data_IF_856630079771
#
_entry.id   IF_856630079771
#
_cell.length_a   1.000
_cell.length_b   1.000
_cell.length_c   1.000
_cell.angle_alpha   90.00
_cell.angle_beta   90.00
_cell.angle_gamma   90.00
#
_symmetry.space_group_name_H-M   'P 1'
#
loop_
_entity.id
_entity.type
_entity.pdbx_description
1 polymer ?
#
# COMPACT_ATOMS: atom_id res chain seq x y z
N UNK A 1 8.57 -12.98 -15.50
CA UNK A 1 8.80 -11.92 -14.49
C UNK A 1 10.11 -12.48 -13.81
N UNK A 2 11.00 -11.48 -13.82
CA UNK A 2 12.43 -11.42 -12.36
C UNK A 2 11.96 -11.02 -11.20
N UNK A 3 11.90 -11.84 -10.21
CA UNK A 3 11.82 -11.33 -8.88
C UNK A 3 12.94 -10.90 -8.89
N UNK A 4 13.25 -9.60 -8.19
CA UNK A 4 14.73 -9.38 -8.34
C UNK A 4 14.61 -8.67 -6.00
N UNK A 5 15.88 -9.32 -5.71
CA UNK A 5 15.86 -9.57 -4.18
C UNK A 5 14.65 -10.01 -3.39
N UNK A 6 14.38 -11.44 -4.15
CA UNK A 6 13.11 -11.99 -3.70
C UNK A 6 13.42 -13.52 -3.06
N UNK A 7 14.81 -14.01 -3.24
CA UNK A 7 15.07 -15.43 -3.30
C UNK A 7 15.08 -16.44 -1.58
N UNK A 8 14.81 -15.18 -0.85
CA UNK A 8 14.47 -16.27 0.12
C UNK A 8 12.33 -16.26 0.63
N UNK A 9 12.16 -15.03 -0.14
CA UNK A 9 10.97 -15.12 -0.26
C UNK A 9 10.47 -16.57 -0.83
N UNK A 10 10.96 -16.46 -2.49
CA UNK A 10 10.69 -17.96 -3.38
C UNK A 10 10.75 -19.02 -2.77
N UNK A 11 11.91 -19.24 -2.16
CA UNK A 11 12.23 -20.33 -1.16
C UNK A 11 11.14 -21.20 -0.15
N UNK A 12 10.34 -19.56 0.59
CA UNK A 12 9.40 -19.67 1.73
C UNK A 12 8.14 -20.61 0.69
N UNK A 13 7.70 -20.03 -0.71
CA UNK A 13 6.48 -19.93 -1.22
C UNK A 13 6.85 -22.14 -1.60
N UNK A 14 8.36 -22.12 -2.36
CA UNK A 14 8.54 -23.58 -2.64
C UNK A 14 8.32 -24.00 -1.74
N UNK A 15 8.48 -24.28 -0.69
CA UNK A 15 8.67 -24.95 0.71
C UNK A 15 7.44 -25.19 1.32
N UNK A 16 6.20 -23.82 1.09
CA UNK A 16 4.68 -24.17 1.43
C UNK A 16 3.74 -24.89 0.64
N UNK A 17 4.43 -24.63 -1.06
CA UNK A 17 3.38 -25.67 -1.96
C UNK A 17 3.93 -26.91 -1.96
N UNK A 18 5.38 -27.49 -1.61
CA UNK A 18 5.49 -28.57 -1.61
C UNK A 18 5.25 -29.39 -0.49
N UNK A 19 4.70 -28.75 0.87
CA UNK A 19 4.39 -28.91 1.97
C UNK A 19 2.80 -29.13 2.02
N UNK A 20 1.91 -28.68 0.99
CA UNK A 20 1.23 -28.35 1.04
C UNK A 20 0.64 -29.83 0.05
N UNK A 21 1.02 -30.21 -0.77
CA UNK A 21 1.52 -31.11 -1.76
C UNK A 21 1.17 -32.78 -0.96
N UNK A 22 2.34 -32.59 0.06
CA UNK A 22 2.38 -33.77 1.19
C UNK A 22 1.00 -33.69 1.99
N UNK A 23 -0.08 -32.82 1.78
CA UNK A 23 -1.30 -33.04 2.69
C UNK A 23 -0.95 -32.08 4.18
N UNK A 24 0.34 -31.54 4.18
CA UNK A 24 0.09 -30.36 5.18
C UNK A 24 -0.21 -29.24 4.58
N UNK A 25 -0.98 -28.55 5.11
CA UNK A 25 -1.42 -27.51 5.63
C UNK A 25 -0.96 -26.57 5.59
N UNK A 26 -0.58 -24.86 4.97
CA UNK A 26 0.39 -23.85 5.34
C UNK A 26 -0.57 -22.53 5.17
N UNK A 27 -0.09 -21.60 5.81
CA UNK A 27 -0.96 -20.18 5.83
C UNK A 27 0.63 -19.26 5.47
N UNK A 28 0.50 -18.52 4.69
CA UNK A 28 1.24 -17.87 4.20
C UNK A 28 0.84 -16.14 4.06
N UNK A 29 1.28 -14.78 5.06
CA UNK A 29 0.85 -13.75 5.00
C UNK A 29 2.42 -12.80 4.43
N UNK A 30 2.05 -12.64 3.48
CA UNK A 30 2.63 -11.47 2.67
C UNK A 30 2.37 -9.90 2.95
N UNK A 31 3.64 -9.20 3.77
CA UNK A 31 3.26 -7.82 4.61
C UNK A 31 4.04 -7.04 3.91
N UNK A 32 4.08 -6.04 3.85
CA UNK A 32 4.64 -4.78 3.14
C UNK A 32 3.80 -3.72 2.22
N UNK A 33 4.73 -2.40 2.28
CA UNK A 33 4.26 -1.29 1.87
C UNK A 33 3.27 -1.24 0.37
N UNK A 34 2.79 -0.16 -0.01
CA UNK A 34 2.19 -0.38 -0.91
C UNK A 34 3.29 -0.59 -2.48
N UNK A 35 3.28 -0.98 -3.26
CA UNK A 35 4.18 -0.96 -4.77
C UNK A 35 5.57 -2.07 -4.23
N UNK A 36 5.53 -2.73 -3.47
CA UNK A 36 6.79 -3.35 -3.07
C UNK A 36 6.96 -4.82 -3.71
N UNK A 37 5.88 -4.82 -4.46
CA UNK A 37 5.79 -6.38 -4.87
C UNK A 37 5.10 -7.37 -4.67
N UNK A 38 3.90 -7.12 -3.22
CA UNK A 38 2.87 -8.13 -2.71
C UNK A 38 2.18 -9.02 -3.82
N UNK A 39 1.55 -8.00 -4.88
CA UNK A 39 0.71 -9.19 -5.62
C UNK A 39 1.53 -9.69 -6.92
N UNK A 40 2.57 -9.13 -6.74
CA UNK A 40 3.68 -10.22 -7.82
C UNK A 40 4.52 -11.23 -7.00
N UNK A 41 4.17 -11.19 -6.52
CA UNK A 41 4.91 -12.66 -5.49
C UNK A 41 3.74 -13.63 -5.23
N UNK A 42 2.37 -12.93 -5.04
CA UNK A 42 1.63 -14.18 -5.17
C UNK A 42 0.71 -14.64 -6.28
N UNK A 43 1.26 -13.49 -7.40
CA UNK A 43 1.20 -14.29 -8.67
C UNK A 43 2.37 -15.04 -9.15
N UNK A 44 3.36 -14.92 -8.67
CA UNK A 44 4.38 -16.14 -8.43
C UNK A 44 4.14 -17.69 -7.83
N UNK A 45 3.40 -17.49 -6.80
CA UNK A 45 2.85 -18.68 -5.80
C UNK A 45 1.87 -19.16 -6.79
N UNK A 46 1.16 -18.63 -7.56
CA UNK A 46 -0.33 -19.00 -8.42
C UNK A 46 0.20 -19.75 -9.47
N UNK A 47 1.65 -18.83 -9.76
CA UNK A 47 2.43 -19.70 -11.17
C UNK A 47 2.80 -21.05 -10.77
N UNK A 48 3.56 -21.34 -9.55
CA UNK A 48 4.08 -22.67 -9.07
C UNK A 48 3.11 -23.55 -8.74
N UNK A 49 2.32 -23.10 -7.87
CA UNK A 49 0.89 -23.54 -7.50
C UNK A 49 0.45 -24.70 -8.93
N UNK A 50 0.18 -23.98 -10.28
CA UNK A 50 -0.43 -24.61 -11.33
C UNK A 50 0.72 -25.37 -12.23
N UNK A 51 2.17 -25.41 -12.23
CA UNK A 51 2.90 -25.98 -12.40
C UNK A 51 2.98 -27.21 -11.93
N UNK A 52 2.72 -26.79 -10.25
CA UNK A 52 2.66 -28.22 -9.63
C UNK A 52 1.18 -29.08 -9.94
N UNK A 53 0.08 -28.80 -10.80
CA UNK A 53 -0.79 -29.66 -11.00
C UNK A 53 -2.01 -29.25 -9.35
N UNK A 54 -1.90 -28.18 -8.54
CA UNK A 54 -2.87 -27.89 -7.59
C UNK A 54 -3.79 -26.82 -8.40
N UNK A 55 -4.92 -27.11 -7.89
CA UNK A 55 -5.93 -25.68 -8.50
C UNK A 55 -5.61 -24.51 -7.25
N UNK A 56 -5.83 -23.58 -8.11
CA UNK A 56 -6.05 -22.24 -7.13
C UNK A 56 -7.20 -21.25 -7.27
N UNK A 57 -7.53 -20.89 -6.27
CA UNK A 57 -8.60 -20.47 -5.82
C UNK A 57 -7.65 -18.56 -5.68
N UNK A 58 -8.44 -17.82 -6.38
CA UNK A 58 -7.92 -16.32 -6.32
C UNK A 58 -9.32 -15.44 -5.80
N UNK A 59 -8.66 -14.37 -5.15
CA UNK A 59 -9.60 -13.34 -4.87
C UNK A 59 -8.91 -11.94 -4.35
N UNK A 60 -9.00 -10.97 -4.48
CA UNK A 60 -8.89 -9.47 -4.17
C UNK A 60 -9.85 -8.47 -3.34
N UNK A 61 -9.59 -8.10 -2.16
CA UNK A 61 -10.28 -6.95 -1.55
C UNK A 61 -10.41 -6.07 -2.01
N UNK A 62 -11.73 -5.72 -2.13
CA UNK A 62 -12.06 -4.47 -2.84
C UNK A 62 -12.51 -3.38 -1.78
N UNK A 63 -11.99 -1.81 -1.51
CA UNK A 63 -12.36 -1.15 -0.74
C UNK A 63 -13.68 -0.21 -0.93
N UNK A 64 -14.30 -0.88 -2.31
CA UNK A 64 -16.22 -0.67 -2.44
C UNK A 64 -16.82 -1.95 -2.33
N UNK A 65 -16.08 -2.84 -2.08
CA UNK A 65 -17.19 -4.10 -1.71
C UNK A 65 -16.77 -4.77 -0.78
N UNK A 66 -15.90 -4.28 0.56
CA UNK A 66 -16.43 -4.66 2.32
C UNK A 66 -17.71 -4.73 2.45
N UNK A 67 -18.61 -4.18 1.76
CA UNK A 67 -20.16 -3.97 2.43
C UNK A 67 -20.98 -4.97 1.81
N UNK A 68 -20.07 -6.05 0.88
CA UNK A 68 -21.24 -7.04 0.10
C UNK A 68 -20.47 -8.33 1.01
N UNK A 69 -21.39 -8.86 1.56
CA UNK A 69 -21.07 -10.18 2.61
C UNK A 69 -20.75 -11.52 1.81
N UNK A 70 -19.76 -12.32 1.61
CA UNK A 70 -18.85 -12.96 1.15
C UNK A 70 -18.51 -12.58 -0.42
N UNK A 71 -18.47 -11.58 -0.57
CA UNK A 71 -17.92 -11.28 -1.55
C UNK A 71 -16.60 -11.92 -2.30
N UNK A 72 -15.40 -11.77 -1.39
CA UNK A 72 -14.35 -12.18 -0.87
C UNK A 72 -14.56 -14.17 -1.36
N UNK A 73 -15.25 -14.91 -0.62
CA UNK A 73 -15.44 -16.36 -0.63
C UNK A 73 -16.34 -16.71 -1.93
N UNK A 74 -17.21 -15.81 -2.91
CA UNK A 74 -17.60 -16.32 -3.68
C UNK A 74 -16.59 -16.01 -4.95
N UNK A 75 -15.52 -14.42 -5.08
CA UNK A 75 -14.80 -14.34 -5.67
C UNK A 75 -13.58 -15.95 -5.79
N UNK A 76 -13.10 -16.85 -5.09
CA UNK A 76 -12.43 -17.59 -4.38
C UNK A 76 -13.49 -18.90 -5.06
N UNK A 77 -14.24 -19.05 -4.47
CA UNK A 77 -15.04 -20.71 -4.66
C UNK A 77 -16.28 -20.88 -5.99
N UNK A 78 -16.60 -19.95 -6.63
CA UNK A 78 -17.49 -19.80 -7.80
C UNK A 78 -16.66 -20.51 -9.02
N UNK A 79 -15.49 -19.94 -9.42
CA UNK A 79 -14.41 -20.76 -10.66
C UNK A 79 -14.42 -22.00 -10.80
N UNK A 80 -13.87 -22.60 -9.31
CA UNK A 80 -13.04 -23.22 -8.93
C UNK A 80 -14.53 -24.38 -8.60
N UNK A 81 -15.33 -24.40 -8.43
CA UNK A 81 -16.67 -25.09 -7.79
C UNK A 81 -17.04 -25.50 -9.20
N UNK A 82 -17.41 -24.35 -10.18
CA UNK A 82 -17.61 -24.43 -11.97
C UNK A 82 -17.00 -25.80 -12.27
N UNK A 83 -15.68 -25.04 -11.91
CA UNK A 83 -14.63 -26.27 -12.80
C UNK A 83 -14.76 -27.72 -11.91
N UNK A 84 -15.08 -27.70 -11.00
CA UNK A 84 -15.37 -29.37 -10.11
C UNK A 84 -16.47 -29.57 -10.92
N UNK A 85 -17.58 -28.82 -11.31
CA UNK A 85 -18.85 -29.45 -11.68
C UNK A 85 -19.01 -30.29 -12.68
N UNK A 86 -18.06 -29.53 -13.70
CA UNK A 86 -17.97 -29.79 -15.07
C UNK A 86 -16.93 -31.28 -15.19
N UNK A 87 -16.38 -31.90 -14.26
CA UNK A 87 -15.35 -32.56 -13.77
C UNK A 87 -16.14 -33.94 -12.78
N UNK A 88 -17.62 -33.98 -12.63
CA UNK A 88 -18.49 -34.50 -12.13
C UNK A 88 -18.45 -34.49 -10.53
N UNK A 89 -17.82 -33.59 -9.75
CA UNK A 89 -17.58 -33.90 -8.69
C UNK A 89 -18.19 -32.86 -7.45
N UNK A 90 -19.66 -33.55 -7.22
CA UNK A 90 -20.32 -32.71 -6.43
C UNK A 90 -19.99 -32.24 -5.11
N UNK A 91 -19.44 -31.10 -4.98
CA UNK A 91 -18.58 -30.17 -3.54
C UNK A 91 -19.04 -29.90 -2.91
N UNK A 92 -20.12 -29.35 -3.42
CA UNK A 92 -21.28 -28.62 -2.23
C UNK A 92 -22.37 -29.79 -2.05
N UNK A 93 -22.37 -30.95 -2.52
CA UNK A 93 -23.66 -32.08 -2.29
C UNK A 93 -22.86 -33.15 -1.32
N UNK A 94 -21.55 -32.79 -0.89
CA UNK A 94 -21.43 -33.96 -0.40
C UNK A 94 -20.98 -33.57 1.13
N UNK A 95 -21.57 -34.06 2.21
CA UNK A 95 -21.59 -33.91 4.03
C UNK A 95 -21.89 -32.55 4.05
N UNK A 96 -20.96 -32.44 4.65
CA UNK A 96 -21.12 -30.36 5.29
C UNK A 96 -21.44 -29.54 4.44
N UNK A 97 -20.85 -29.85 3.62
CA UNK A 97 -20.34 -28.70 2.23
C UNK A 97 -21.91 -27.92 1.88
N UNK A 98 -22.50 -29.16 2.18
CA UNK A 98 -24.17 -28.49 1.88
C UNK A 98 -24.80 -27.36 2.05
N UNK A 99 -24.32 -27.05 3.78
CA UNK A 99 -24.64 -25.73 4.25
C UNK A 99 -23.92 -24.80 3.72
N UNK A 100 -22.92 -24.79 2.83
CA UNK A 100 -22.59 -23.50 1.84
C UNK A 100 -23.48 -23.37 1.22
N UNK A 101 -23.89 -24.29 0.39
CA UNK A 101 -24.94 -24.28 -1.09
C UNK A 101 -25.65 -23.21 -1.21
N UNK A 102 -26.34 -22.55 -0.24
CA UNK A 102 -27.31 -21.73 -0.60
C UNK A 102 -26.82 -20.13 -1.05
N UNK A 103 -25.50 -20.21 -0.18
CA UNK A 103 -24.65 -18.99 -1.04
C UNK A 103 -24.52 -18.98 -2.10
N UNK A 104 -24.42 -20.39 -3.11
CA UNK A 104 -24.01 -19.70 -4.93
C UNK A 104 -25.13 -20.43 -5.33
N UNK A 105 -26.29 -20.54 -4.87
CA UNK A 105 -27.57 -20.26 -5.51
C UNK A 105 -28.52 -18.93 -5.32
N UNK A 106 -28.76 -18.55 -6.79
CA UNK A 106 -29.07 -17.54 -7.35
C UNK A 106 -30.30 -17.40 -7.61
N UNK A 107 -30.69 -18.84 -7.52
CA UNK A 107 -32.56 -19.04 -8.40
C UNK A 107 -33.07 -18.20 -6.88
N UNK A 108 -32.96 -18.68 -5.20
CA UNK A 108 -33.66 -17.76 -4.15
C UNK A 108 -34.11 -16.70 -4.15
N UNK A 109 -33.48 -15.58 -4.64
CA UNK A 109 -34.02 -14.55 -4.67
C UNK A 109 -33.75 -13.53 -3.63
N UNK A 110 -33.30 -14.28 -2.25
CA UNK A 110 -33.65 -13.78 -1.17
C UNK A 110 -32.04 -13.81 -0.09
N UNK A 111 -30.87 -13.33 -0.02
CA UNK A 111 -30.44 -13.62 0.64
C UNK A 111 -30.72 -12.59 2.00
N UNK A 112 -31.00 -13.41 3.19
CA UNK A 112 -31.82 -12.69 4.23
C UNK A 112 -30.85 -12.69 5.19
N UNK A 113 -30.60 -10.93 5.49
CA UNK A 113 -29.54 -10.40 6.33
C UNK A 113 -29.76 -11.37 8.00
N UNK A 114 -30.48 -12.32 7.91
CA UNK A 114 -31.03 -12.58 9.72
C UNK A 114 -30.65 -14.08 10.49
N UNK A 115 -29.49 -14.00 10.27
CA UNK A 115 -29.57 -15.54 11.18
C UNK A 115 -27.52 -15.94 11.92
N UNK A 116 -27.48 -15.35 12.77
CA UNK A 116 -25.98 -15.87 14.11
C UNK A 116 -26.00 -17.44 13.88
N UNK A 117 -26.81 -18.12 14.08
CA UNK A 117 -26.65 -19.59 13.83
C UNK A 117 -26.70 -20.16 12.80
N UNK A 118 -27.05 -19.57 11.57
CA UNK A 118 -26.95 -19.99 10.21
C UNK A 118 -25.02 -19.46 9.93
N UNK A 119 -24.85 -18.59 10.41
CA UNK A 119 -23.36 -18.10 10.17
C UNK A 119 -22.05 -19.08 10.24
N UNK A 120 -22.36 -19.81 11.60
CA UNK A 120 -21.87 -20.74 11.67
C UNK A 120 -22.09 -22.08 10.81
N UNK A 121 -22.78 -22.62 10.79
CA UNK A 121 -22.98 -23.98 9.39
C UNK A 121 -22.51 -23.11 8.35
N UNK A 122 -22.77 -22.13 7.98
CA UNK A 122 -22.26 -21.86 6.42
C UNK A 122 -20.59 -21.65 6.42
N UNK A 123 -19.84 -21.12 7.59
CA UNK A 123 -18.69 -21.39 7.51
C UNK A 123 -17.60 -22.43 7.90
N UNK A 124 -19.11 -23.87 8.58
CA UNK A 124 -18.47 -25.10 8.41
C UNK A 124 -18.79 -25.44 7.12
N UNK A 125 -19.64 -25.51 6.70
CA UNK A 125 -20.25 -25.50 4.94
C UNK A 125 -19.09 -25.44 3.92
N UNK A 126 -18.43 -24.38 4.20
CA UNK A 126 -17.29 -23.48 3.36
C UNK A 126 -16.01 -24.29 3.73
N UNK A 127 -15.71 -24.71 5.04
CA UNK A 127 -14.62 -25.20 5.23
C UNK A 127 -14.84 -26.85 4.41
N UNK A 128 -16.10 -27.22 4.93
CA UNK A 128 -15.70 -28.31 3.71
C UNK A 128 -16.03 -28.43 2.30
N UNK A 129 -16.36 -27.70 1.72
CA UNK A 129 -16.30 -27.55 0.55
C UNK A 129 -14.71 -27.40 0.08
N UNK A 130 -13.99 -26.91 1.07
CA UNK A 130 -12.44 -26.68 0.39
C UNK A 130 -11.80 -27.83 0.94
N UNK A 131 -12.31 -28.65 2.38
CA UNK A 131 -11.48 -29.89 2.07
C UNK A 131 -12.16 -30.96 1.10
N UNK A 132 -13.08 -30.55 0.66
CA UNK A 132 -13.71 -31.69 -0.77
C UNK A 132 -12.95 -31.22 -1.90
N UNK A 133 -12.50 -30.03 -1.91
CA UNK A 133 -12.06 -30.32 -3.40
C UNK A 133 -10.56 -30.16 -2.91
N UNK A 134 -9.60 -29.87 -1.91
CA UNK A 134 -8.54 -30.11 -1.71
C UNK A 134 -8.08 -31.84 -2.08
N UNK A 135 -9.02 -32.41 -1.83
CA UNK A 135 -9.44 -34.45 -1.99
C UNK A 135 -8.67 -34.80 -3.49
N UNK A 136 -9.37 -33.83 -4.20
CA UNK A 136 -9.31 -33.90 -5.85
C UNK A 136 -8.15 -33.71 -6.11
N UNK A 137 -7.49 -32.33 -5.80
CA UNK A 137 -6.28 -32.07 -6.05
C UNK A 137 -5.61 -30.98 -4.89
N UNK A 138 -4.79 -30.48 -4.74
CA UNK A 138 -4.47 -29.73 -3.55
C UNK A 138 -4.62 -28.13 -3.89
N UNK A 139 -4.98 -27.64 -3.02
CA UNK A 139 -5.87 -26.15 -3.01
C UNK A 139 -5.10 -25.25 -2.85
N UNK A 140 -4.68 -24.31 -3.78
CA UNK A 140 -4.30 -22.64 -3.35
C UNK A 140 -5.37 -21.63 -2.87
N UNK A 141 -5.69 -21.01 -2.13
CA UNK A 141 -6.19 -20.17 -2.04
C UNK A 141 -5.44 -18.56 -1.41
N UNK A 142 -5.44 -17.61 -2.58
CA UNK A 142 -5.13 -16.76 -2.49
C UNK A 142 -5.75 -15.45 -2.40
N UNK A 143 -5.31 -14.62 -1.65
CA UNK A 143 -6.43 -13.44 -1.42
C UNK A 143 -5.45 -12.38 -1.36
N UNK A 144 -5.53 -11.57 -2.42
CA UNK A 144 -5.08 -10.20 -2.59
C UNK A 144 -5.85 -9.00 -1.71
N UNK A 145 -5.09 -8.29 -1.06
CA UNK A 145 -5.34 -6.86 -0.09
C UNK A 145 -6.28 -7.47 1.11
N UNK A 146 -5.76 -8.50 1.96
CA UNK A 146 -7.06 -8.86 2.81
C UNK A 146 -7.70 -7.67 4.07
N UNK A 147 -6.94 -6.77 3.94
CA UNK A 147 -7.64 -5.61 4.79
C UNK A 147 -9.07 -4.90 4.09
N UNK A 148 -9.24 -5.38 2.40
CA UNK A 148 -10.38 -4.63 1.84
C UNK A 148 -10.87 -6.09 2.08
N UNK A 149 -11.13 -7.08 2.73
CA UNK A 149 -12.17 -8.18 2.79
C UNK A 149 -13.42 -8.09 3.21
N UNK A 150 -14.28 -7.98 3.15
CA UNK A 150 -15.67 -8.47 3.51
C UNK A 150 -15.60 -8.95 5.10
N UNK A 151 -16.37 -8.47 5.97
CA UNK A 151 -16.54 -9.43 7.52
C UNK A 151 -16.62 -10.93 7.46
N UNK A 152 -17.92 -11.28 6.94
CA UNK A 152 -17.92 -12.82 6.37
C UNK A 152 -16.87 -13.31 5.93
N UNK A 153 -16.28 -12.93 4.93
CA UNK A 153 -15.34 -13.76 4.30
C UNK A 153 -14.36 -13.68 5.15
N UNK A 154 -13.95 -12.51 6.01
CA UNK A 154 -12.96 -12.51 6.33
C UNK A 154 -13.14 -13.65 8.11
N UNK A 155 -14.06 -13.72 8.36
CA UNK A 155 -14.57 -14.76 9.51
C UNK A 155 -13.79 -16.11 8.85
N UNK A 156 -14.16 -16.08 7.94
CA UNK A 156 -14.39 -17.59 7.05
C UNK A 156 -12.94 -17.89 7.00
N UNK A 157 -12.10 -17.04 6.17
CA UNK A 157 -10.95 -16.86 5.71
C UNK A 157 -10.08 -17.57 7.71
N UNK A 158 -10.28 -16.95 8.75
CA UNK A 158 -9.93 -17.09 10.11
C UNK A 158 -10.47 -18.45 10.55
N UNK A 159 -11.60 -18.77 10.29
CA UNK A 159 -12.37 -20.07 10.22
C UNK A 159 -11.17 -21.39 9.40
N UNK A 160 -11.19 -21.51 8.63
CA UNK A 160 -10.18 -22.03 7.67
C UNK A 160 -8.77 -22.48 7.73
N UNK A 161 -8.24 -21.01 8.72
CA UNK A 161 -6.57 -20.88 8.97
C UNK A 161 -6.51 -21.97 10.59
N UNK A 162 -7.00 -21.68 10.92
CA UNK A 162 -6.90 -22.50 12.38
C UNK A 162 -7.59 -23.56 12.22
N UNK A 163 -7.44 -24.43 10.74
CA UNK A 163 -7.93 -25.73 10.58
C UNK A 163 -7.29 -26.33 9.29
N UNK A 164 -6.26 -25.72 8.77
CA UNK A 164 -4.91 -26.43 7.59
C UNK A 164 -4.54 -27.66 7.97
N UNK A 165 -4.44 -27.50 9.25
CA UNK A 165 -2.97 -28.78 9.53
C UNK A 165 -2.94 -29.79 8.85
N UNK A 166 -4.01 -30.91 8.87
CA UNK A 166 -4.49 -31.75 8.46
C UNK A 166 -5.12 -31.95 6.62
N UNK A 167 -4.81 -30.90 6.10
CA UNK A 167 -5.34 -30.34 4.99
C UNK A 167 -4.30 -30.41 3.83
N UNK A 168 -4.56 -30.87 2.34
CA UNK A 168 -3.88 -30.27 1.31
C UNK A 168 -4.23 -28.65 1.10
N UNK A 169 -4.73 -28.13 1.98
CA UNK A 169 -4.67 -26.53 1.54
C UNK A 169 -3.55 -25.48 1.92
N UNK A 170 -3.11 -24.61 1.20
CA UNK A 170 -2.24 -23.49 1.22
C UNK A 170 -3.82 -22.40 1.11
N UNK A 171 -3.20 -21.46 1.98
CA UNK A 171 -3.86 -20.01 2.14
C UNK A 171 -2.78 -19.38 2.22
N UNK A 172 -2.60 -18.59 1.08
CA UNK A 172 -1.96 -17.30 1.16
C UNK A 172 -2.73 -15.67 1.01
N UNK A 173 -2.16 -14.60 1.83
CA UNK A 173 -2.45 -13.55 1.52
C UNK A 173 -1.45 -12.11 1.85
N UNK A 174 -2.20 -11.07 0.94
CA UNK A 174 -1.06 -10.16 0.79
C UNK A 174 -1.87 -9.00 2.07
N UNK A 175 -1.33 -8.07 2.87
CA UNK A 175 -1.55 -6.72 3.38
C UNK A 175 -0.77 -5.87 3.65
N UNK A 176 -0.78 -4.76 4.02
CA UNK A 176 -0.38 -3.63 4.37
C UNK A 176 0.91 -3.85 5.52
N UNK A 177 1.49 -3.11 6.22
CA UNK A 177 2.06 -3.19 7.40
C UNK A 177 1.25 -3.29 8.75
N UNK A 178 1.30 -4.19 9.63
CA UNK A 178 0.52 -4.51 10.73
C UNK A 178 -0.17 -3.23 11.08
N UNK A 179 0.10 -2.16 11.38
CA UNK A 179 -0.27 -0.78 12.30
C UNK A 179 -0.66 -0.30 11.33
N UNK A 180 -1.09 -0.60 9.89
CA UNK A 180 -2.38 0.32 9.40
C UNK A 180 -3.37 -0.72 9.33
N UNK A 181 -3.89 -1.47 10.55
CA UNK A 181 -5.14 -2.42 10.35
C UNK A 181 -6.07 -1.57 10.68
N UNK A 182 -7.02 -1.19 10.39
CA UNK A 182 -8.64 -0.29 10.58
C UNK A 182 -8.92 -1.00 12.38
N UNK A 183 -9.15 -0.36 13.22
CA UNK A 183 -9.84 -0.71 14.61
C UNK A 183 -10.49 -1.57 14.04
N UNK A 184 -10.86 -2.51 14.56
CA UNK A 184 -11.89 -3.77 14.06
C UNK A 184 -11.54 -4.78 13.68
N UNK A 185 -10.41 -5.09 13.21
CA UNK A 185 -10.02 -6.26 11.89
C UNK A 185 -9.06 -7.00 13.01
N UNK A 186 -9.62 -7.28 14.47
CA UNK A 186 -9.33 -8.16 15.39
C UNK A 186 -9.15 -9.93 14.51
N UNK A 187 -10.07 -10.17 14.07
CA UNK A 187 -9.97 -11.01 13.08
C UNK A 187 -9.17 -11.57 12.26
N UNK A 188 -8.24 -10.41 11.30
CA UNK A 188 -6.95 -10.36 10.32
C UNK A 188 -6.17 -10.77 11.22
N UNK A 189 -6.26 -9.95 12.32
CA UNK A 189 -4.85 -10.25 13.27
C UNK A 189 -4.90 -11.55 14.19
N UNK A 190 -5.84 -12.66 13.62
CA UNK A 190 -5.86 -13.75 14.47
C UNK A 190 -5.14 -14.76 13.32
N UNK A 191 -5.63 -14.25 11.80
CA UNK A 191 -4.52 -14.71 10.96
C UNK A 191 -2.82 -15.13 11.04
N UNK A 192 -2.36 -14.13 11.56
CA UNK A 192 -1.07 -13.58 11.93
C UNK A 192 -0.68 -14.69 13.13
N UNK A 193 -1.08 -15.02 14.14
CA UNK A 193 -0.33 -15.97 14.80
C UNK A 193 -0.25 -17.05 14.33
N UNK A 194 -0.43 -18.43 13.45
CA UNK A 194 -0.21 -19.32 13.29
C UNK A 194 0.61 -19.27 11.54
N UNK A 195 1.05 -17.83 11.09
CA UNK A 195 1.43 -18.01 9.69
C UNK A 195 2.76 -17.84 9.38
N UNK A 196 3.44 -18.40 8.35
CA UNK A 196 4.67 -17.92 8.04
C UNK A 196 4.74 -16.15 7.46
N UNK A 197 5.05 -15.33 8.21
CA UNK A 197 5.37 -14.26 7.98
C UNK A 197 6.20 -13.20 6.72
N UNK A 198 6.09 -13.28 5.27
CA UNK A 198 7.20 -12.80 4.33
C UNK A 198 6.81 -11.57 4.31
N UNK A 199 7.60 -10.41 5.02
CA UNK A 199 8.25 -9.18 4.73
C UNK A 199 8.66 -8.70 3.83
N UNK A 200 7.77 -8.21 2.64
CA UNK A 200 8.92 -7.16 1.74
C UNK A 200 9.34 -5.90 2.22
N UNK A 201 10.31 -5.67 1.75
CA UNK A 201 10.94 -4.45 2.01
C UNK A 201 11.32 -3.71 0.16
N UNK A 202 11.36 -2.23 -0.41
CA UNK A 202 11.85 -1.80 -0.55
C UNK A 202 13.47 -2.18 -1.33
N UNK A 203 13.41 -1.92 -3.42
CA UNK A 203 14.71 -2.74 -3.33
C UNK A 203 15.77 -2.00 -3.06
N UNK A 204 16.78 -2.31 -2.44
CA UNK A 204 17.91 -1.85 -2.28
C UNK A 204 18.86 -1.51 -3.74
N UNK A 205 19.69 -0.22 -3.63
CA UNK A 205 20.44 0.11 -4.81
C UNK A 205 20.74 -0.64 -6.11
N UNK A 206 21.46 -1.61 -5.48
CA UNK A 206 21.88 -3.32 -5.73
C UNK A 206 19.92 -3.76 -6.62
N UNK A 207 19.11 -3.95 -6.10
CA UNK A 207 18.29 -4.80 -6.96
C UNK A 207 17.58 -3.59 -8.06
N UNK A 208 17.49 -2.50 -7.90
CA UNK A 208 17.18 -1.04 -8.67
C UNK A 208 18.36 -1.46 -10.04
N UNK A 209 19.76 -1.57 -9.57
CA UNK A 209 20.23 -1.63 -10.95
C UNK A 209 20.14 -2.83 -11.71
N UNK A 210 19.74 -4.26 -11.16
CA UNK A 210 19.65 -5.23 -11.69
C UNK A 210 18.26 -5.29 -12.36
N UNK A 211 17.13 -4.19 -12.24
CA UNK A 211 15.67 -3.80 -12.56
C UNK A 211 16.18 -3.66 -13.67
N UNK A 212 16.75 -2.09 -13.98
CA UNK A 212 17.62 -0.64 -15.31
C UNK A 212 18.43 -2.15 -16.08
N UNK A 213 19.11 -3.03 -15.22
CA UNK A 213 20.18 -4.11 -16.44
C UNK A 213 19.16 -5.00 -17.19
N UNK A 214 18.36 -5.81 -16.74
CA UNK A 214 17.28 -6.22 -17.04
C UNK A 214 16.15 -5.86 -18.30
N UNK A 215 15.75 -4.22 -18.31
CA UNK A 215 15.01 -3.49 -18.65
C UNK A 215 15.40 -2.96 -19.42
N UNK A 216 17.05 -2.89 -19.74
CA UNK A 216 17.66 -2.17 -20.54
C UNK A 216 18.56 -3.02 -21.74
N UNK A 217 18.41 -4.25 -21.19
CA UNK A 217 19.52 -5.33 -21.61
C UNK A 217 20.59 -4.76 -21.72
N UNK A 218 20.93 -3.91 -21.02
CA UNK A 218 22.78 -3.58 -20.65
C UNK A 218 23.14 -2.85 -19.57
N UNK A 219 24.37 -2.85 -18.90
CA UNK A 219 24.26 -2.31 -17.81
C UNK A 219 24.51 -1.18 -17.42
N UNK A 220 23.33 -0.58 -16.39
CA UNK A 220 23.00 1.21 -16.16
C UNK A 220 24.31 1.85 -15.89
N UNK A 221 24.35 3.05 -16.05
CA UNK A 221 25.28 3.89 -15.88
C UNK A 221 24.62 4.05 -14.02
N UNK A 222 26.07 3.49 -12.85
CA UNK A 222 25.77 4.22 -11.70
C UNK A 222 25.20 4.89 -10.97
N UNK A 223 25.29 5.92 -11.99
CA UNK A 223 24.64 7.49 -11.44
C UNK A 223 23.69 7.44 -11.86
N UNK A 224 22.57 6.90 -13.01
CA UNK A 224 21.20 6.66 -13.60
C UNK A 224 20.71 5.35 -12.30
N UNK A 225 21.53 4.64 -11.70
CA UNK A 225 20.93 3.46 -11.02
C UNK A 225 20.93 4.09 -9.14
N UNK A 226 21.67 4.79 -9.14
CA UNK A 226 21.69 5.90 -8.05
C UNK A 226 20.23 6.57 -7.82
N UNK A 227 20.29 7.41 -9.01
CA UNK A 227 19.39 8.91 -9.32
C UNK A 227 17.60 7.35 -9.62
N UNK A 228 17.56 6.51 -9.82
CA UNK A 228 16.23 6.31 -10.16
C UNK A 228 15.84 5.34 -8.42
N UNK A 229 16.96 4.87 -7.66
CA UNK A 229 16.94 4.68 -6.59
C UNK A 229 16.29 5.58 -5.51
N UNK A 230 16.99 7.00 -5.38
CA UNK A 230 16.46 7.62 -4.74
C UNK A 230 15.11 8.32 -5.01
N UNK A 231 15.31 8.43 -6.45
CA UNK A 231 13.96 8.81 -7.16
C UNK A 231 12.63 7.90 -6.88
N UNK A 232 13.00 7.18 -6.60
CA UNK A 232 11.73 5.88 -6.20
C UNK A 232 11.61 5.35 -4.91
N UNK A 233 12.41 5.69 -4.21
CA UNK A 233 12.73 4.97 -2.52
C UNK A 233 13.07 3.55 -2.80
N UNK A 234 13.39 2.77 -3.70
CA UNK A 234 13.35 1.11 -4.11
C UNK A 234 11.68 0.48 -4.20
N UNK A 235 10.55 1.49 -4.89
CA UNK A 235 9.29 0.89 -4.81
C UNK A 235 9.60 0.63 -6.25
N UNK A 236 9.37 -0.77 -6.68
CA UNK A 236 9.36 -1.22 -7.91
C UNK A 236 7.91 -0.68 -8.52
N UNK A 237 6.77 -0.95 -8.00
CA UNK A 237 5.83 0.08 -9.03
C UNK A 237 6.69 1.40 -9.99
N UNK A 238 7.28 1.89 -8.95
CA UNK A 238 6.84 3.36 -9.18
C UNK A 238 8.54 3.21 -9.92
N UNK A 239 9.40 2.31 -9.70
CA UNK A 239 10.61 1.73 -10.58
C UNK A 239 10.17 1.38 -11.98
N UNK A 240 9.04 0.85 -12.34
CA UNK A 240 8.85 0.48 -13.19
C UNK A 240 8.17 1.16 -14.36
N UNK A 241 7.16 2.19 -14.02
CA UNK A 241 6.88 3.35 -14.65
C UNK A 241 8.43 3.91 -14.94
N UNK A 242 8.73 4.58 -14.15
CA UNK A 242 10.31 4.99 -14.21
C UNK A 242 11.19 4.85 -15.58
N UNK A 243 11.08 3.30 -15.42
CA UNK A 243 11.88 2.45 -16.34
C UNK A 243 11.08 2.44 -18.17
N UNK A 244 10.30 2.68 -17.75
CA UNK A 244 8.67 2.27 -19.31
C UNK A 244 9.21 4.02 -19.86
N UNK A 245 9.02 5.07 -19.35
CA UNK A 245 9.28 6.07 -19.44
C UNK A 245 10.90 6.64 -19.81
N UNK A 246 11.73 5.74 -19.51
CA UNK A 246 13.05 6.29 -19.69
C UNK A 246 13.55 5.23 -21.02
N UNK A 247 12.77 4.19 -21.06
CA UNK A 247 13.05 3.60 -22.53
C UNK A 247 12.25 4.12 -23.96
N UNK A 248 10.87 4.69 -23.21
CA UNK A 248 10.09 5.66 -24.10
C UNK A 248 10.85 6.88 -24.75
N UNK A 249 11.88 7.60 -24.32
CA UNK A 249 12.32 8.60 -24.41
C UNK A 249 13.70 8.35 -25.04
N UNK A 250 14.85 7.26 -24.71
CA UNK A 250 15.75 7.34 -25.18
C UNK A 250 15.74 5.51 -25.22
N UNK A 251 15.63 4.78 -26.66
CA UNK A 251 15.85 3.23 -26.59
C UNK A 251 17.41 2.83 -26.22
N UNK A 252 18.68 4.01 -26.29
CA UNK A 252 19.59 3.87 -26.31
C UNK A 252 20.25 4.94 -25.00
N UNK A 253 19.45 4.70 -24.11
CA UNK A 253 20.29 5.41 -22.45
C UNK A 253 21.24 5.44 -22.11
N UNK A 254 22.48 5.69 -23.25
CA UNK A 254 23.92 5.64 -23.27
C UNK A 254 24.41 6.65 -23.00
N UNK A 255 23.68 8.01 -23.07
CA UNK A 255 23.72 9.48 -23.24
C UNK A 255 23.95 10.55 -21.68
N UNK A 256 25.41 11.02 -21.53
CA UNK A 256 24.98 11.44 -20.61
C UNK A 256 24.69 13.20 -19.89
N UNK A 257 23.19 12.64 -20.44
CA UNK A 257 22.20 13.76 -19.98
C UNK A 257 21.71 13.52 -18.51
N UNK A 258 22.78 13.88 -17.76
CA UNK A 258 21.75 13.70 -16.19
C UNK A 258 20.43 14.66 -16.06
N UNK A 259 20.46 15.90 -16.26
CA UNK A 259 19.60 16.87 -16.33
C UNK A 259 18.01 16.58 -16.65
N UNK A 260 18.51 15.92 -17.84
CA UNK A 260 17.04 15.93 -18.60
C UNK A 260 16.27 14.41 -17.90
N UNK A 261 17.17 13.54 -17.74
CA UNK A 261 16.70 12.45 -16.98
C UNK A 261 16.32 12.71 -15.50
N UNK A 262 16.46 13.63 -14.95
CA UNK A 262 16.40 13.76 -13.80
C UNK A 262 15.08 14.88 -13.55
N UNK A 263 15.09 15.53 -14.98
CA UNK A 263 13.66 16.02 -14.92
C UNK A 263 12.62 15.05 -15.54
N UNK A 264 12.93 13.99 -16.14
CA UNK A 264 11.95 12.85 -16.71
C UNK A 264 11.18 12.32 -15.37
N UNK A 265 12.40 11.75 -14.51
CA UNK A 265 12.05 10.71 -13.17
C UNK A 265 10.89 11.60 -12.26
N UNK A 266 11.23 12.79 -12.51
CA UNK A 266 10.36 13.94 -11.47
C UNK A 266 8.93 13.87 -12.02
N UNK A 267 9.04 14.12 -13.11
CA UNK A 267 7.68 14.31 -13.64
C UNK A 267 6.85 12.91 -13.72
N UNK A 268 7.94 11.63 -13.95
CA UNK A 268 6.92 10.18 -13.06
C UNK A 268 6.49 9.87 -12.07
N UNK A 269 7.63 10.48 -11.38
CA UNK A 269 7.42 10.25 -9.90
C UNK A 269 5.91 10.85 -9.44
N UNK A 270 6.09 12.00 -9.86
CA UNK A 270 5.07 13.04 -9.79
C UNK A 270 3.58 12.31 -10.24
N UNK A 271 3.55 12.01 -11.48
CA UNK A 271 2.24 11.35 -12.09
C UNK A 271 1.98 10.05 -11.31
N UNK A 272 2.88 8.91 -10.89
CA UNK A 272 2.44 8.08 -9.76
C UNK A 272 2.14 8.28 -8.64
N UNK A 273 2.60 9.66 -7.81
CA UNK A 273 2.29 10.05 -7.12
C UNK A 273 0.42 10.61 -6.62
N UNK A 274 0.46 10.93 -8.14
CA UNK A 274 -0.83 11.58 -7.98
C UNK A 274 -2.05 11.10 -8.42
N UNK A 275 -1.76 9.79 -9.05
CA UNK A 275 -2.49 8.64 -9.53
C UNK A 275 -2.87 7.94 -8.32
N UNK A 276 -1.96 7.66 -7.16
CA UNK A 276 -2.37 6.93 -5.81
C UNK A 276 -2.81 8.05 -5.31
N UNK A 277 -2.45 9.37 -5.27
CA UNK A 277 -3.08 10.09 -4.14
C UNK A 277 -5.36 10.09 -4.53
N UNK A 278 -5.52 10.37 -5.75
CA UNK A 278 -6.85 9.87 -6.42
C UNK A 278 -7.33 8.57 -6.47
N UNK A 279 -6.68 8.02 -5.46
CA UNK A 279 -7.47 6.68 -5.09
C UNK A 279 -7.91 6.54 -3.56
N UNK A 280 -7.21 7.47 -2.69
CA UNK A 280 -7.28 7.53 -1.03
C UNK A 280 -8.92 8.32 -1.21
N UNK A 281 -8.85 8.18 -0.42
CA UNK A 281 -10.27 8.72 0.58
C UNK A 281 -9.96 10.73 0.33
N UNK A 282 -11.31 11.02 0.50
CA UNK A 282 -10.84 12.60 0.11
C UNK A 282 -10.20 13.83 1.47
N UNK A 283 -10.82 12.86 2.65
CA UNK A 283 -9.94 13.14 4.10
C UNK A 283 -8.30 13.09 3.66
N UNK A 284 -7.96 11.97 3.06
CA UNK A 284 -6.45 11.53 2.97
C UNK A 284 -5.51 12.49 1.90
N UNK A 285 -6.31 12.92 0.94
CA UNK A 285 -6.15 13.81 0.27
C UNK A 285 -6.00 14.54 0.36
N UNK A 286 -6.66 15.44 1.29
CA UNK A 286 -6.76 16.78 1.79
C UNK A 286 -5.42 16.69 3.12
N UNK A 287 -5.29 16.02 3.60
CA UNK A 287 -4.52 15.96 4.27
C UNK A 287 -2.95 15.85 4.27
N UNK A 288 -2.53 15.02 3.05
CA UNK A 288 -1.44 14.62 2.12
C UNK A 288 -0.93 16.33 1.49
N UNK A 289 -2.04 17.19 1.32
CA UNK A 289 -1.96 18.44 0.30
C UNK A 289 -1.74 19.54 1.79
N UNK A 290 -2.30 19.42 2.71
CA UNK A 290 -1.35 19.94 3.79
C UNK A 290 -0.28 20.32 4.37
N UNK A 291 0.17 18.43 4.76
CA UNK A 291 0.94 17.99 4.98
C UNK A 291 2.27 18.32 4.18
N UNK A 292 2.26 18.43 2.93
CA UNK A 292 2.80 19.04 1.96
C UNK A 292 3.60 20.66 1.95
N UNK A 293 2.30 21.13 2.52
CA UNK A 293 2.04 22.47 2.67
C UNK A 293 3.65 23.04 3.76
N UNK A 294 3.16 22.35 4.69
CA UNK A 294 4.12 22.03 6.15
C UNK A 294 5.36 21.73 5.75
N UNK A 295 5.40 21.18 4.95
CA UNK A 295 6.95 20.34 4.33
C UNK A 295 7.72 19.22 4.96
N UNK A 296 8.31 18.90 4.72
CA UNK A 296 9.54 17.26 4.64
C UNK A 296 8.85 16.65 6.21
N UNK A 297 7.88 17.01 7.12
CA UNK A 297 8.31 16.70 8.31
C UNK A 297 7.04 16.98 8.94
N UNK A 298 6.06 17.09 8.65
CA UNK A 298 4.33 17.45 8.74
C UNK A 298 3.94 17.00 10.16
N UNK A 299 4.07 17.85 11.30
CA UNK A 299 3.26 17.13 12.28
C UNK A 299 1.57 16.97 11.55
N UNK A 300 1.01 15.56 11.68
CA UNK A 300 -0.32 15.15 11.12
C UNK A 300 -1.34 15.95 11.75
N UNK A 301 -1.03 16.25 12.86
CA UNK A 301 -2.51 17.22 13.61
C UNK A 301 -2.39 18.64 13.16
N UNK A 302 -1.19 19.35 13.04
CA UNK A 302 -1.02 20.37 12.53
C UNK A 302 -1.62 20.52 10.74
N UNK A 303 -1.31 19.21 10.37
CA UNK A 303 -1.52 19.05 8.91
C UNK A 303 -3.35 19.10 8.76
N UNK A 304 -3.88 18.35 9.90
CA UNK A 304 -4.94 17.80 9.85
C UNK A 304 -5.90 19.44 10.13
N UNK A 305 -5.56 20.07 11.04
CA UNK A 305 -5.75 21.19 11.23
C UNK A 305 -5.78 22.62 10.23
N UNK A 306 -4.81 22.16 9.25
CA UNK A 306 -4.46 23.61 8.19
C UNK A 306 -5.64 22.90 6.97
N UNK A 307 -5.81 21.10 7.01
CA UNK A 307 -6.90 20.89 6.40
C UNK A 307 -8.00 21.20 6.53
N UNK A 308 -8.72 21.63 7.62
CA UNK A 308 -9.61 21.35 8.26
C UNK A 308 -10.65 20.19 8.59
N UNK A 309 -10.03 19.02 8.80
CA UNK A 309 -10.50 17.81 9.17
C UNK A 309 -10.83 17.53 10.70
N UNK A 310 -11.72 16.77 10.86
CA UNK A 310 -11.94 16.28 12.25
C UNK A 310 -10.85 15.18 12.98
N UNK A 311 -10.77 15.68 14.16
CA UNK A 311 -9.91 14.55 15.13
C UNK A 311 -9.41 13.44 14.78
N UNK A 312 -11.09 12.49 14.42
CA UNK A 312 -11.50 11.34 14.16
C UNK A 312 -10.84 10.81 12.82
N UNK A 313 -10.57 11.55 11.88
CA UNK A 313 -10.14 11.56 10.63
C UNK A 313 -8.48 11.12 10.41
N UNK A 314 -7.59 11.79 11.14
CA UNK A 314 -6.55 11.82 11.47
C UNK A 314 -5.89 10.73 11.08
N UNK A 315 -6.33 9.82 11.81
CA UNK A 315 -5.37 8.21 12.19
C UNK A 315 -6.03 7.64 11.13
N UNK A 316 -6.87 7.35 10.66
CA UNK A 316 -7.53 6.83 9.54
C UNK A 316 -6.21 7.49 7.99
N UNK A 317 -6.36 8.54 8.26
CA UNK A 317 -5.70 9.38 7.01
C UNK A 317 -4.68 9.03 6.80
N UNK A 318 -3.93 9.45 7.66
CA UNK A 318 -2.13 9.26 8.01
C UNK A 318 -1.76 7.79 8.00
N UNK A 319 -2.38 6.71 8.48
CA UNK A 319 -2.95 5.20 7.91
C UNK A 319 -2.65 4.78 6.33
N UNK A 320 -3.58 5.29 5.82
CA UNK A 320 -3.79 5.23 4.72
C UNK A 320 -2.52 6.15 3.36
N UNK A 321 -2.13 7.13 3.83
CA UNK A 321 -1.02 7.86 3.40
C UNK A 321 0.47 7.00 3.29
N UNK A 322 0.63 6.03 4.28
CA UNK A 322 1.99 5.11 5.26
C UNK A 322 1.67 3.94 3.99
N UNK A 323 0.31 3.62 4.19
CA UNK A 323 0.04 2.40 3.00
C UNK A 323 0.67 2.89 1.84
N UNK A 324 0.35 4.19 1.45
CA UNK A 324 0.20 4.59 -0.22
C UNK A 324 1.75 4.60 -0.53
N UNK A 325 2.90 4.67 0.87
CA UNK A 325 4.01 5.33 0.69
C UNK A 325 4.48 6.50 0.20
N UNK A 326 3.38 7.23 0.86
CA UNK A 326 3.32 9.03 0.79
C UNK A 326 4.24 9.46 1.73
N UNK A 327 3.90 8.78 3.23
CA UNK A 327 4.46 9.45 4.34
C UNK A 327 5.41 8.10 5.16
N UNK A 328 6.38 8.35 5.82
CA UNK A 328 6.74 7.04 6.38
C UNK A 328 5.88 7.07 7.74
N UNK A 329 6.52 5.76 8.51
CA UNK A 329 5.05 5.67 10.31
C UNK A 329 6.52 6.11 11.04
N UNK A 330 7.99 6.53 10.69
CA UNK A 330 8.74 6.86 12.16
C UNK A 330 8.25 7.98 13.00
N UNK A 331 8.11 8.37 13.64
CA UNK A 331 7.61 9.72 14.91
C UNK A 331 9.44 10.30 14.40
N UNK A 332 9.19 11.73 14.23
CA UNK A 332 8.28 12.41 13.75
C UNK A 332 7.72 11.67 12.29
N UNK A 333 6.43 12.28 11.91
CA UNK A 333 6.00 11.81 10.44
C UNK A 333 6.78 12.95 9.24
N UNK A 334 7.43 11.71 8.49
CA UNK A 334 8.04 12.40 7.53
C UNK A 334 7.69 11.78 6.03
N UNK A 335 7.36 12.70 4.99
CA UNK A 335 7.33 12.13 3.46
C UNK A 335 8.10 11.02 2.95
N UNK A 336 7.92 10.54 2.38
CA UNK A 336 9.05 9.19 2.21
C UNK A 336 10.27 9.54 1.14
N UNK A 337 9.83 10.68 0.56
CA UNK A 337 10.82 10.99 -0.45
C UNK A 337 10.35 12.33 -0.75
N UNK A 338 11.26 13.79 -0.83
CA UNK A 338 11.36 15.23 -1.33
C UNK A 338 10.54 15.03 -2.24
N UNK A 339 10.56 14.29 -3.62
CA UNK A 339 9.74 14.04 -5.12
C UNK A 339 8.07 14.10 -4.67
N UNK A 340 7.88 12.85 -3.72
CA UNK A 340 6.76 12.87 -3.65
C UNK A 340 6.22 14.38 -2.51
N UNK A 341 7.16 14.88 -1.52
CA UNK A 341 6.33 16.00 -0.89
C UNK A 341 6.14 16.93 -1.91
N UNK A 342 6.89 17.78 -2.92
CA UNK A 342 6.70 18.36 -3.98
C UNK A 342 6.00 17.70 -5.37
N UNK A 343 6.07 17.32 -5.71
CA UNK A 343 4.86 16.68 -6.32
C UNK A 343 3.44 17.15 -6.05
N UNK A 344 2.96 16.48 -4.47
CA UNK A 344 1.47 16.82 -3.80
C UNK A 344 1.49 18.48 -3.96
N UNK A 345 2.55 18.98 -3.92
CA UNK A 345 2.73 20.44 -3.40
C UNK A 345 2.35 20.98 -4.85
N UNK A 346 3.16 20.99 -5.62
CA UNK A 346 3.41 21.60 -7.40
C UNK A 346 1.56 21.23 -8.12
N UNK A 347 0.48 19.99 -7.56
CA UNK A 347 -0.13 19.73 -7.73
C UNK A 347 -1.29 21.09 -7.25
N UNK A 348 -1.55 21.30 -6.15
CA UNK A 348 -2.19 22.24 -5.52
C UNK A 348 -2.43 23.51 -6.27
N UNK A 349 -3.81 23.98 -7.03
CA UNK A 349 -4.10 25.45 -7.27
C UNK A 349 -3.77 26.51 -6.38
N UNK A 350 -2.97 27.20 -7.45
CA UNK A 350 -2.33 28.58 -6.21
C UNK A 350 -3.54 29.22 -5.20
N UNK A 351 -4.36 29.34 -5.47
CA UNK A 351 -5.52 29.97 -4.56
C UNK A 351 -5.79 29.03 -3.40
N UNK A 352 -5.91 27.72 -3.08
CA UNK A 352 -5.16 26.53 -2.28
C UNK A 352 -4.63 26.70 -1.65
N UNK A 353 -3.61 26.63 -2.39
CA UNK A 353 -1.78 26.66 -1.39
C UNK A 353 -2.17 27.99 -0.41
N UNK A 354 -1.95 29.01 -1.37
CA UNK A 354 -1.93 30.23 -0.65
C UNK A 354 -2.78 30.73 0.65
N UNK A 355 -4.10 29.92 0.45
CA UNK A 355 -5.01 29.65 1.80
C UNK A 355 -4.42 28.85 2.46
N UNK A 356 -3.80 27.74 2.74
CA UNK A 356 -3.37 26.44 3.29
C UNK A 356 -1.77 27.47 3.94
N UNK A 357 -1.35 27.81 3.06
CA UNK A 357 0.05 28.97 3.83
C UNK A 357 -0.58 29.81 4.68
N UNK A 358 -1.61 30.27 4.30
CA UNK A 358 -2.38 31.43 5.76
C UNK A 358 -2.56 30.89 6.55
N UNK A 359 -3.35 29.58 7.04
CA UNK A 359 -3.74 28.78 8.04
C UNK A 359 -2.70 28.12 8.97
N UNK A 360 -1.33 27.63 7.92
CA UNK A 360 -0.31 27.01 8.73
C UNK A 360 0.53 28.27 8.83
N UNK A 361 0.41 29.29 8.93
CA UNK A 361 0.85 30.24 9.74
C UNK A 361 0.44 30.62 11.10
N UNK A 362 -0.89 30.84 10.87
CA UNK A 362 -2.17 31.04 12.15
C UNK A 362 -2.30 29.85 12.94
N UNK A 363 -1.75 28.25 12.84
CA UNK A 363 -1.67 27.37 13.60
C UNK A 363 -0.21 27.05 14.07
N UNK A 364 1.11 27.24 13.57
CA UNK A 364 2.38 27.62 13.78
C UNK A 364 2.04 28.79 15.10
N UNK A 365 1.55 29.53 14.52
CA UNK A 365 2.18 30.99 15.35
C UNK A 365 1.25 30.36 16.80
N UNK A 366 0.27 30.23 16.50
CA UNK A 366 -0.72 29.35 17.81
C UNK A 366 0.02 28.69 18.73
N UNK A 367 0.53 27.54 17.85
CA UNK A 367 1.72 26.81 18.32
C UNK A 367 3.02 26.82 19.13
N UNK A 368 3.41 28.47 18.96
CA UNK A 368 4.76 29.07 19.24
C UNK A 368 5.50 28.84 18.37
N UNK A 369 5.75 28.09 17.48
CA UNK A 369 6.69 28.32 16.47
C UNK A 369 7.61 29.18 16.24
N UNK A 370 9.13 28.82 15.79
CA UNK A 370 9.60 30.59 15.22
C UNK A 370 9.27 31.23 14.42
N UNK A 371 9.17 32.39 14.59
CA UNK A 371 8.96 33.77 13.74
C UNK A 371 9.43 33.34 12.71
N UNK A 372 10.61 32.68 12.00
CA UNK A 372 11.31 32.96 10.84
C UNK A 372 10.10 31.40 9.74
N UNK A 373 9.87 30.16 11.14
CA UNK A 373 8.68 29.53 10.24
C UNK A 373 7.07 30.10 9.98
N UNK A 374 6.70 30.71 11.13
CA UNK A 374 5.56 31.21 10.07
C UNK A 374 5.82 32.08 9.56
N UNK A 375 6.92 33.12 8.90
CA UNK A 375 7.18 34.39 8.13
C UNK A 375 7.39 33.40 6.96
N UNK A 376 7.86 32.43 6.74
CA UNK A 376 7.94 31.49 5.51
C UNK A 376 6.88 30.99 5.47
N UNK A 377 5.57 31.17 6.06
CA UNK A 377 4.41 31.00 5.27
C UNK A 377 3.73 31.99 5.41
N UNK A 378 3.25 33.24 5.87
CA UNK A 378 3.09 34.28 5.06
C UNK A 378 3.62 35.18 4.36
N UNK A 379 5.26 34.64 3.50
CA UNK A 379 5.31 34.91 2.24
C UNK A 379 4.78 34.04 1.27
N UNK A 380 4.00 33.13 1.56
CA UNK A 380 3.22 32.48 0.28
C UNK A 380 1.96 32.58 0.54
N UNK A 381 1.33 33.13 1.70
CA UNK A 381 -0.11 33.67 1.67
C UNK A 381 -0.55 34.51 0.52
N UNK A 382 -1.50 34.70 0.72
CA UNK A 382 -1.94 35.85 -0.41
C UNK A 382 -1.98 37.15 0.75
N UNK A 383 -1.87 38.46 0.18
CA UNK A 383 -1.06 39.58 0.17
C UNK A 383 -2.89 40.18 1.16
N UNK A 384 -2.53 40.54 2.51
CA UNK A 384 -3.72 40.91 3.69
C UNK A 384 -2.86 42.29 3.62
N UNK A 385 -3.33 43.85 4.00
CA UNK A 385 -2.69 44.96 4.39
C UNK A 385 -2.83 44.62 6.05
N UNK A 386 -2.12 43.55 6.65
CA UNK A 386 -2.24 43.57 8.04
C UNK A 386 -1.03 43.90 9.01
N UNK A 387 -1.10 44.37 10.01
CA UNK A 387 0.21 45.49 10.26
C UNK A 387 0.57 43.88 11.43
N UNK A 388 -0.15 43.27 12.05
CA UNK A 388 0.44 41.92 12.82
C UNK A 388 1.57 41.48 11.54
N UNK A 389 1.04 40.98 10.26
CA UNK A 389 1.67 40.05 9.02
C UNK A 389 2.89 40.99 8.73
N UNK A 390 2.91 42.34 8.84
CA UNK A 390 4.05 43.00 9.06
C UNK A 390 5.33 43.11 10.13
N UNK A 391 4.68 42.93 11.32
CA UNK A 391 5.31 43.25 12.34
C UNK A 391 6.43 41.62 12.47
N UNK A 392 5.63 40.41 11.96
CA UNK A 392 6.05 39.25 12.00
C UNK A 392 7.50 38.96 11.05
N UNK A 393 7.13 39.09 9.63
CA UNK A 393 7.94 39.33 8.47
C UNK A 393 9.01 40.49 9.02
N UNK A 394 8.79 41.94 9.24
CA UNK A 394 10.06 42.65 9.83
C UNK A 394 10.86 41.83 10.85
N UNK A 395 10.84 41.40 12.08
CA UNK A 395 11.29 40.43 12.71
C UNK A 395 11.95 39.44 12.55
N UNK A 396 11.19 38.48 11.69
CA UNK A 396 11.88 37.47 10.89
C UNK A 396 13.37 37.79 10.25
N UNK A 397 12.92 38.78 9.40
CA UNK A 397 13.63 39.66 8.87
C UNK A 397 15.54 40.02 9.19
N UNK A 398 14.97 40.21 10.45
CA UNK A 398 16.12 41.14 11.51
C UNK A 398 16.82 39.64 12.39
N UNK A 399 16.39 38.37 12.42
CA UNK A 399 16.62 37.37 12.94
C UNK A 399 17.48 36.84 11.96
N UNK A 400 17.42 36.57 10.20
CA UNK A 400 17.77 36.07 9.40
C UNK A 400 19.43 36.81 9.20
N UNK A 401 19.13 37.98 9.00
CA UNK A 401 20.54 38.87 9.02
C UNK A 401 21.20 38.75 9.95
N UNK A 402 21.13 38.94 11.27
CA UNK A 402 21.45 38.46 12.53
C UNK A 402 23.01 37.35 12.25
N UNK A 403 21.91 36.05 12.12
CA UNK A 403 22.31 34.87 12.14
C UNK A 403 23.59 34.88 10.44
N UNK A 404 22.62 35.54 9.64
CA UNK A 404 23.94 35.34 8.46
C UNK A 404 25.31 36.30 8.83
N UNK A 405 25.13 37.51 9.41
CA UNK A 405 26.26 38.41 9.99
C UNK A 405 26.96 37.09 10.33
N UNK A 406 26.74 36.61 11.69
CA UNK A 406 27.39 35.88 12.75
C UNK A 406 27.91 34.62 11.90
N UNK A 407 27.32 34.21 11.01
CA UNK A 407 28.30 33.18 9.97
C UNK A 407 29.29 33.94 9.35
N UNK A 408 28.95 34.88 8.64
CA UNK A 408 29.77 35.70 8.08
C UNK A 408 31.34 36.26 8.76
N UNK A 409 30.96 36.58 10.19
CA UNK A 409 32.24 36.72 11.07
C UNK A 409 32.89 35.38 11.07
N UNK A 410 32.30 34.60 11.75
CA UNK A 410 32.72 32.88 11.87
C UNK A 410 33.85 32.59 10.90
N UNK A 411 33.00 32.45 9.64
CA UNK A 411 33.99 32.74 8.14
C UNK A 411 35.29 33.26 8.02
N UNK A 412 35.41 34.72 8.76
CA UNK A 412 36.84 35.07 8.67
C UNK A 412 36.74 34.98 9.46
N UNK A 413 37.27 34.43 10.86
CA UNK A 413 37.90 34.42 11.59
C UNK A 413 38.49 32.72 11.79
N UNK A 414 38.10 31.96 10.58
CA UNK A 414 39.04 30.78 10.48
C UNK A 414 39.81 30.84 9.32
#
# INVERSE_FOLDING_TARGET
MNLVERSTEIRAIEAAVAGTRRGSGQLLVIEGAAGVGKTTLLHALAARAREDGMSVAWARGSGLETSFPYGVVRQLLEPVLVDADDNECPVLSTGAARFAAPLFDYSSGEFSAHQTIQDQQVLHGLYWACVNLSRVRPLVILVDDLRWTDAPSLRFLHYLAGRLDDSAILLATTTGPRADWPTGAAGAMGLMFSATILRLGPLTPAGVCQVLEHALGAAPDPQLAQLCHTATGGNQFILHEVVAELIAADPEPTGSDLLARSQLMARVVSRSVLRWLGRLSPQSIALAEAASVLGMRPDPWQAAAVAGLAETDVVPAVGALVEAGILHREAPTRFADPLVQKAIYQHLPAGRSQRMHAEAARILEAAGAAVTEVAAHLVQAPAAGDSHRAAVLREAGEIVIADSRAYGEDLIEA
#
